data_IF_715375275940
#
_entry.id   IF_715375275940
#
_cell.length_a   1.000
_cell.length_b   1.000
_cell.length_c   1.000
_cell.angle_alpha   90.00
_cell.angle_beta   90.00
_cell.angle_gamma   90.00
#
_symmetry.space_group_name_H-M   'P 1'
#
loop_
_entity.id
_entity.type
_entity.pdbx_description
1 polymer ?
#
# COMPACT_ATOMS: atom_id res chain seq x y z
N UNK A 1 23.29 10.94 7.14
CA UNK A 1 21.01 10.48 6.99
C UNK A 1 20.56 10.93 8.04
N UNK A 2 19.48 11.28 7.95
CA UNK A 2 18.47 11.99 9.38
C UNK A 2 17.72 10.61 9.54
N UNK A 3 17.10 9.82 10.78
CA UNK A 3 16.01 8.88 10.36
C UNK A 3 15.11 9.30 9.89
N UNK A 4 14.34 10.23 9.50
CA UNK A 4 13.62 10.64 8.28
C UNK A 4 13.34 10.28 7.19
N UNK A 5 15.38 10.69 6.53
CA UNK A 5 16.21 10.27 5.40
C UNK A 5 15.97 9.04 5.31
N UNK A 6 16.49 8.12 6.84
CA UNK A 6 16.67 6.53 6.43
C UNK A 6 14.96 5.96 6.37
N UNK A 7 14.74 6.02 7.61
CA UNK A 7 13.41 5.13 7.21
C UNK A 7 12.42 5.58 6.14
N UNK A 8 12.19 7.09 5.32
CA UNK A 8 11.85 6.98 3.94
C UNK A 8 12.51 6.02 2.73
N UNK A 9 13.35 6.19 2.86
CA UNK A 9 14.56 5.69 1.71
C UNK A 9 13.82 3.96 1.86
N UNK A 10 14.08 3.24 3.22
CA UNK A 10 13.86 1.95 3.64
C UNK A 10 12.53 1.69 3.19
N UNK A 11 11.73 2.35 3.68
CA UNK A 11 10.05 1.85 3.35
C UNK A 11 10.18 1.68 1.91
N UNK A 12 10.77 3.01 0.79
CA UNK A 12 10.76 3.38 -0.94
C UNK A 12 11.67 1.90 -1.06
N UNK A 13 12.79 1.00 -0.66
CA UNK A 13 13.50 0.45 -1.13
C UNK A 13 13.30 -1.40 -0.73
N UNK A 14 11.91 -1.38 0.78
CA UNK A 14 12.01 -2.51 1.08
C UNK A 14 10.63 -3.12 1.02
N UNK A 15 9.84 -2.21 1.15
CA UNK A 15 8.24 -2.38 1.53
C UNK A 15 7.75 -1.55 -0.07
N UNK A 16 8.06 -2.08 -0.74
CA UNK A 16 7.46 -1.94 -1.80
C UNK A 16 6.38 -2.65 -2.94
N UNK A 17 6.30 -4.07 -2.08
CA UNK A 17 5.60 -4.98 -2.28
C UNK A 17 4.20 -4.85 -2.06
N UNK A 18 3.01 -5.21 -2.65
CA UNK A 18 1.20 -4.29 -2.54
C UNK A 18 0.76 -5.37 -1.30
N UNK A 19 1.46 -6.39 -1.41
CA UNK A 19 1.18 -7.70 -0.16
C UNK A 19 1.86 -7.29 1.21
N UNK A 20 2.58 -6.61 1.12
CA UNK A 20 3.62 -5.95 2.66
C UNK A 20 3.11 -4.68 3.11
N UNK A 21 2.58 -4.20 1.88
CA UNK A 21 1.88 -3.02 2.16
C UNK A 21 0.22 -2.88 3.20
N UNK A 22 -0.30 -3.79 2.51
CA UNK A 22 -0.89 -4.22 3.31
C UNK A 22 -1.28 -5.33 4.54
N UNK A 23 -0.58 -6.32 4.68
CA UNK A 23 0.18 -6.25 5.47
C UNK A 23 0.54 -5.30 6.88
N UNK A 24 1.66 -4.07 6.57
CA UNK A 24 1.45 -3.02 7.43
C UNK A 24 0.41 -2.31 7.81
N UNK A 25 -0.48 -1.84 7.14
CA UNK A 25 -1.65 -1.29 6.81
C UNK A 25 -2.51 -1.76 8.05
N UNK A 26 -2.49 -4.09 7.85
CA UNK A 26 -3.06 -4.57 9.15
C UNK A 26 -2.37 -4.34 10.24
N UNK A 27 -1.63 -4.69 10.46
CA UNK A 27 -0.65 -4.55 11.41
C UNK A 27 -0.48 -3.29 12.25
N UNK A 28 -0.47 -2.24 11.79
CA UNK A 28 -0.71 -0.71 12.17
C UNK A 28 -1.57 0.27 11.58
N UNK A 29 -3.02 -0.26 12.03
CA UNK A 29 -4.11 0.02 11.74
C UNK A 29 -4.44 1.93 11.79
N UNK A 30 -4.46 3.13 11.18
CA UNK A 30 -4.68 4.22 11.31
C UNK A 30 -5.56 4.74 12.61
N UNK A 31 -4.84 5.46 13.33
CA UNK A 31 -5.77 5.89 14.69
C UNK A 31 -7.51 6.24 14.37
N UNK A 32 -7.64 6.26 12.78
CA UNK A 32 -9.16 7.04 12.85
C UNK A 32 -9.60 5.76 11.38
N UNK A 33 -10.20 4.75 11.62
CA UNK A 33 -10.44 3.92 10.47
C UNK A 33 -11.66 4.65 10.12
N UNK A 34 -11.64 5.13 8.58
CA UNK A 34 -13.22 5.69 8.71
C UNK A 34 -13.61 4.39 7.30
N UNK A 35 -12.83 3.76 6.39
CA UNK A 35 -13.15 2.37 6.33
C UNK A 35 -12.61 1.02 6.51
N UNK A 36 -13.36 -0.07 6.81
CA UNK A 36 -12.92 -1.28 7.22
C UNK A 36 -11.61 -2.20 6.19
N UNK A 37 -10.67 -2.68 6.58
CA UNK A 37 -9.93 -3.24 5.32
C UNK A 37 -10.73 -4.49 4.34
N UNK A 38 -11.72 -5.00 4.83
CA UNK A 38 -12.38 -6.03 4.39
C UNK A 38 -13.53 -4.66 3.08
N UNK A 39 -13.34 -3.56 3.82
CA UNK A 39 -14.13 -2.85 2.68
C UNK A 39 -13.49 -2.35 1.73
N UNK A 40 -12.03 -1.58 2.01
CA UNK A 40 -11.09 -1.61 1.30
C UNK A 40 -10.81 -2.27 0.28
N UNK A 41 -10.26 -3.67 0.37
CA UNK A 41 -10.08 -4.76 -0.65
C UNK A 41 -11.56 -5.15 -1.40
N UNK A 42 -12.73 -4.83 -0.92
CA UNK A 42 -13.95 -5.52 -1.88
C UNK A 42 -13.74 -4.07 -2.83
N UNK A 43 -13.60 -2.82 -2.63
CA UNK A 43 -13.55 -1.56 -3.64
C UNK A 43 -13.04 -1.88 -4.71
N UNK A 44 -11.89 -2.48 -4.54
CA UNK A 44 -11.10 -2.63 -5.59
C UNK A 44 -11.27 -3.88 -6.71
N UNK A 45 -12.51 -4.40 -6.74
CA UNK A 45 -13.27 -5.26 -7.65
C UNK A 45 -13.94 -4.13 -8.54
N UNK A 46 -14.08 -3.13 -7.69
CA UNK A 46 -15.63 -1.90 -8.66
C UNK A 46 -14.72 -1.13 -9.07
N UNK A 47 -13.17 -0.37 -8.34
CA UNK A 47 -12.45 0.45 -8.58
C UNK A 47 -10.82 0.33 -8.35
N UNK A 48 -10.72 -1.06 -8.96
CA UNK A 48 -8.80 -0.93 -9.07
C UNK A 48 -8.00 -0.36 -9.67
N UNK A 49 -8.39 1.02 -9.93
CA UNK A 49 -7.20 2.25 -10.18
C UNK A 49 -6.86 2.62 -8.60
N UNK A 50 -8.20 2.29 -8.18
CA UNK A 50 -7.75 3.06 -6.37
C UNK A 50 -6.19 2.12 -5.73
N UNK A 51 -5.80 1.29 -6.09
CA UNK A 51 -4.79 0.59 -5.78
C UNK A 51 -3.56 1.41 -5.64
N UNK A 52 -3.60 2.11 -7.33
CA UNK A 52 -2.18 2.63 -7.22
C UNK A 52 -2.52 4.31 -7.03
N UNK A 53 -3.61 4.34 -7.34
CA UNK A 53 -3.87 5.85 -7.17
C UNK A 53 -4.05 6.51 -5.75
N UNK A 54 -4.26 5.42 -4.87
CA UNK A 54 -4.71 6.30 -3.13
C UNK A 54 -4.47 4.90 -2.58
N UNK A 55 -4.54 4.03 -2.70
CA UNK A 55 -4.06 2.78 -1.48
C UNK A 55 -2.72 2.50 -1.30
N UNK A 56 -2.18 2.69 -2.31
CA UNK A 56 -0.49 2.37 -2.31
C UNK A 56 0.43 3.63 -1.27
N UNK A 57 -0.11 4.65 -1.61
CA UNK A 57 -0.12 5.71 -1.03
C UNK A 57 0.04 5.99 0.45
N UNK A 58 -1.01 5.28 0.63
CA UNK A 58 -2.09 5.78 2.28
C UNK A 58 -0.79 4.58 3.02
N UNK A 59 -1.20 3.23 2.24
CA UNK A 59 -0.30 2.08 3.41
C UNK A 59 1.39 2.34 3.49
N UNK A 60 1.89 2.76 2.27
CA UNK A 60 3.27 3.66 2.36
C UNK A 60 3.35 4.72 3.38
N UNK A 61 2.65 5.78 3.59
CA UNK A 61 2.05 6.62 4.57
C UNK A 61 2.62 5.66 6.29
N UNK A 62 1.54 4.64 6.02
CA UNK A 62 1.20 3.94 7.19
C UNK A 62 2.27 3.02 7.77
N UNK A 63 2.90 2.36 6.87
CA UNK A 63 4.53 1.92 6.77
C UNK A 63 5.49 2.91 7.27
N UNK A 64 5.76 4.18 6.78
CA UNK A 64 6.44 4.77 6.71
C UNK A 64 6.26 4.98 8.47
N UNK A 65 5.48 5.58 8.71
CA UNK A 65 5.13 6.21 10.20
C UNK A 65 5.17 4.59 11.10
N UNK A 66 4.94 3.85 10.93
CA UNK A 66 5.38 2.54 11.97
C UNK A 66 6.79 2.40 11.62
N UNK A 67 7.83 2.34 11.12
CA UNK A 67 8.87 2.31 11.17
C UNK A 67 9.78 3.52 12.04
N UNK A 68 9.40 4.67 12.01
CA UNK A 68 9.75 5.76 12.55
C UNK A 68 9.09 5.14 13.93
N UNK A 69 7.73 5.15 14.30
CA UNK A 69 7.57 4.61 15.49
C UNK A 69 8.73 3.89 16.54
N UNK A 70 8.71 2.86 15.55
CA UNK A 70 8.97 1.23 16.63
C UNK A 70 10.19 1.10 16.20
N UNK A 71 11.35 1.50 15.09
CA UNK A 71 12.14 1.19 14.39
C UNK A 71 13.74 1.68 15.05
N UNK A 72 13.42 2.09 16.29
CA UNK A 72 14.71 3.00 16.95
C UNK A 72 14.80 2.34 18.51
N UNK A 73 14.29 1.49 18.60
CA UNK A 73 14.06 0.92 20.29
C UNK A 73 15.55 0.86 21.24
N UNK A 74 16.81 0.81 20.63
CA UNK A 74 18.24 0.81 21.22
C UNK A 74 18.83 1.70 21.08
N UNK A 75 19.38 2.49 22.33
CA UNK A 75 19.89 3.22 21.73
C UNK A 75 21.61 3.19 22.46
N UNK A 76 21.90 1.78 21.96
CA UNK A 76 23.43 1.46 22.20
C UNK A 76 23.90 1.07 20.47
N UNK A 77 22.77 0.61 19.89
CA UNK A 77 22.92 0.99 18.85
C UNK A 77 23.05 2.27 17.21
N UNK A 78 23.35 2.09 15.94
CA UNK A 78 23.37 2.82 15.06
C UNK A 78 21.53 2.78 14.60
N UNK A 79 21.33 4.01 14.39
CA UNK A 79 19.80 4.08 13.15
C UNK A 79 19.68 3.06 12.71
N UNK A 80 20.65 3.22 12.03
CA UNK A 80 20.63 2.08 10.20
C UNK A 80 20.83 0.66 11.08
N UNK A 81 21.78 0.52 12.02
CA UNK A 81 21.37 -0.79 12.57
C UNK A 81 19.88 -1.94 13.33
N UNK A 82 19.27 -0.59 14.05
CA UNK A 82 17.93 -0.65 14.17
C UNK A 82 16.75 -0.62 13.63
N UNK A 83 17.00 0.10 12.28
CA UNK A 83 16.04 -0.08 11.75
C UNK A 83 16.36 -1.39 10.34
N UNK A 84 17.29 -1.86 10.38
CA UNK A 84 17.66 -3.23 9.58
C UNK A 84 17.12 -4.10 10.60
N UNK A 85 17.42 -4.32 11.42
CA UNK A 85 16.53 -5.45 12.71
C UNK A 85 15.49 -5.35 12.68
N UNK A 86 14.73 -4.36 12.75
CA UNK A 86 13.25 -3.77 12.94
C UNK A 86 12.19 -4.26 11.49
N UNK A 87 12.89 -4.01 10.24
CA UNK A 87 12.70 -4.79 9.38
C UNK A 87 13.01 -5.92 8.77
N UNK A 88 14.01 -6.44 9.43
CA UNK A 88 14.26 -8.13 9.17
C UNK A 88 12.89 -8.41 10.19
N UNK A 89 12.62 -8.57 11.33
CA UNK A 89 11.80 -8.71 12.01
C UNK A 89 10.52 -8.69 11.27
N UNK A 90 9.77 -7.77 11.21
CA UNK A 90 8.79 -7.90 10.00
C UNK A 90 8.24 -8.63 8.72
N UNK A 91 9.83 -8.61 8.20
CA UNK A 91 9.92 -9.27 7.02
C UNK A 91 9.49 -10.90 7.10
N UNK A 92 10.79 -11.25 8.48
CA UNK A 92 10.39 -12.80 8.54
C UNK A 92 9.80 -12.92 9.55
N UNK A 93 8.53 -12.15 10.01
CA UNK A 93 8.20 -13.15 11.33
C UNK A 93 6.80 -12.00 11.18
N UNK A 94 6.54 -11.20 11.27
CA UNK A 94 5.33 -10.31 11.51
C UNK A 94 4.36 -10.04 10.34
N UNK A 95 4.79 -9.98 9.44
CA UNK A 95 4.59 -9.69 7.51
C UNK A 95 3.84 -10.98 7.08
N UNK A 96 4.80 -12.16 7.26
CA UNK A 96 4.35 -13.89 7.23
C UNK A 96 2.97 -14.13 7.75
N UNK A 97 3.28 -14.10 9.13
CA UNK A 97 2.12 -14.35 10.17
C UNK A 97 1.18 -13.48 9.86
N UNK A 98 1.11 -12.42 10.00
CA UNK A 98 0.08 -11.69 9.00
C UNK A 98 -0.80 -11.87 7.85
N UNK A 99 -0.20 -12.29 7.03
CA UNK A 99 -0.46 -13.06 5.52
C UNK A 99 -1.21 -14.00 6.09
N UNK A 100 -0.65 -14.93 6.68
CA UNK A 100 -1.53 -16.21 7.45
C UNK A 100 -2.40 -16.02 8.13
N UNK A 101 -2.53 -15.42 8.99
CA UNK A 101 -3.65 -14.85 10.05
C UNK A 101 -4.94 -14.34 8.90
N UNK A 102 -4.54 -13.73 7.88
CA UNK A 102 -5.65 -12.94 7.12
C UNK A 102 -5.64 -13.20 5.90
N UNK A 103 -5.64 -14.37 5.49
CA UNK A 103 -5.43 -15.29 4.16
C UNK A 103 -6.41 -14.90 2.85
N UNK A 104 -7.88 -14.89 3.66
CA UNK A 104 -8.74 -14.45 2.79
C UNK A 104 -8.77 -12.59 2.40
N UNK A 105 -8.34 -12.09 3.19
CA UNK A 105 -7.87 -10.53 2.41
C UNK A 105 -6.68 -10.76 1.49
N UNK A 106 -5.77 -11.49 1.65
CA UNK A 106 -4.88 -11.57 1.27
C UNK A 106 -5.42 -11.69 -0.44
N UNK A 107 -6.05 -13.24 -0.46
CA UNK A 107 -6.34 -13.56 -1.69
C UNK A 107 -7.40 -12.90 -2.37
N UNK A 108 -8.40 -12.25 -1.70
CA UNK A 108 -9.15 -11.35 -1.84
C UNK A 108 -8.05 -10.35 -2.90
N UNK A 109 -7.09 -9.50 -2.53
CA UNK A 109 -6.17 -8.42 -3.57
C UNK A 109 -5.22 -9.11 -4.31
N UNK A 110 -5.24 -10.87 -4.40
CA UNK A 110 -4.38 -11.46 -5.48
C UNK A 110 -5.54 -11.74 -6.58
N UNK A 111 -6.80 -11.38 -6.60
CA UNK A 111 -7.79 -11.70 -7.60
C UNK A 111 -8.27 -10.39 -7.50
N UNK A 112 -8.44 -9.44 -7.27
CA UNK A 112 -8.84 -7.95 -7.21
C UNK A 112 -7.56 -7.55 -8.38
N UNK A 113 -6.21 -7.76 -7.93
CA UNK A 113 -5.44 -7.44 -8.86
C UNK A 113 -5.10 -8.37 -10.63
N UNK A 114 -5.60 -9.64 -9.96
CA UNK A 114 -5.81 -10.66 -11.11
C UNK A 114 -6.62 -9.97 -12.15
N UNK A 115 -8.00 -9.92 -11.63
CA UNK A 115 -9.43 -9.23 -12.14
C UNK A 115 -8.68 -7.75 -13.32
N UNK A 116 -7.94 -7.10 -12.47
CA UNK A 116 -7.57 -5.82 -12.95
C UNK A 116 -6.42 -5.90 -14.22
N UNK A 117 -5.45 -6.91 -14.34
CA UNK A 117 -4.91 -7.43 -15.13
C UNK A 117 -5.10 -8.45 -16.46
N UNK A 118 -6.54 -8.77 -15.84
CA UNK A 118 -6.87 -9.53 -17.31
C UNK A 118 -7.36 -8.43 -18.08
N UNK A 119 -7.49 -8.15 -19.29
CA UNK A 119 -7.74 -7.33 -20.04
C UNK A 119 -9.58 -6.67 -20.45
N UNK A 120 -10.28 -8.14 -19.40
CA UNK A 120 -11.64 -7.91 -19.06
C UNK A 120 -12.01 -6.38 -18.56
N UNK A 121 -11.12 -5.78 -17.54
CA UNK A 121 -11.39 -4.80 -16.66
C UNK A 121 -12.02 -3.70 -17.66
N UNK A 122 -13.37 -3.00 -17.60
CA UNK A 122 -13.99 -1.93 -18.11
C UNK A 122 -13.00 -0.47 -17.43
N UNK A 123 -12.03 -0.36 -18.50
CA UNK A 123 -11.27 1.08 -18.31
C UNK A 123 -11.94 2.18 -17.82
N UNK A 124 -11.70 2.69 -16.88
CA UNK A 124 -12.30 4.15 -16.79
C UNK A 124 -11.06 5.22 -16.68
N UNK A 125 -12.05 6.36 -17.17
CA UNK A 125 -13.25 6.31 -17.55
C UNK A 125 -13.87 5.62 -18.76
N UNK A 126 -15.27 4.85 -18.43
CA UNK A 126 -15.61 3.96 -19.92
C UNK A 126 -15.62 4.97 -21.09
N UNK A 127 -15.66 4.46 -22.48
CA UNK A 127 -15.40 4.93 -23.72
C UNK A 127 -16.51 6.25 -23.49
N UNK A 128 -17.98 6.42 -22.92
CA UNK A 128 -19.13 7.11 -23.21
C UNK A 128 -18.34 8.39 -22.10
N UNK A 129 -17.87 8.49 -21.08
CA UNK A 129 -17.21 9.19 -20.19
C UNK A 129 -16.13 9.64 -20.53
N UNK A 130 -15.28 9.50 -21.67
CA UNK A 130 -13.54 9.82 -22.26
C UNK A 130 -14.14 10.28 -23.16
N UNK A 131 -15.17 10.37 -24.11
CA UNK A 131 -16.20 10.83 -25.21
C UNK A 131 -16.44 12.62 -24.13
N UNK A 132 -17.06 11.88 -23.56
CA UNK A 132 -17.87 13.17 -22.12
C UNK A 132 -16.85 13.97 -21.88
N UNK A 133 -15.60 14.12 -20.77
CA UNK A 133 -14.44 14.25 -20.87
C UNK A 133 -13.87 15.08 -22.22
N UNK A 134 -13.66 14.70 -23.56
CA UNK A 134 -13.18 15.15 -24.69
C UNK A 134 -13.82 16.41 -25.13
N UNK A 135 -14.98 16.51 -24.81
CA UNK A 135 -16.14 17.38 -25.37
C UNK A 135 -16.07 18.96 -24.27
N UNK A 136 -16.11 18.26 -22.97
CA UNK A 136 -15.79 19.21 -21.89
C UNK A 136 -14.24 19.42 -21.52
N UNK A 137 -13.85 19.35 -22.06
CA UNK A 137 -11.93 19.50 -21.85
C UNK A 137 -11.73 19.39 -23.46
N UNK A 138 -11.61 19.83 -24.36
CA UNK A 138 -10.79 19.15 -25.53
C UNK A 138 -8.88 19.35 -25.08
N UNK A 139 -8.39 19.10 -25.42
CA UNK A 139 -6.92 18.88 -25.14
C UNK A 139 -6.40 20.40 -26.50
N UNK A 140 -6.31 21.55 -25.98
CA UNK A 140 -5.71 22.76 -26.60
C UNK A 140 -4.94 22.14 -27.67
N UNK A 141 -4.82 22.29 -28.92
CA UNK A 141 -4.09 21.86 -29.82
C UNK A 141 -2.44 22.70 -29.68
N UNK A 142 -1.22 22.25 -29.42
CA UNK A 142 -0.22 23.51 -29.29
C UNK A 142 0.33 23.95 -30.48
#
# INVERSE_FOLDING_TARGET
MNKIQLVRTAAEQQLTDIYDLLAMRILFPPDRVEVTIDKEIKDLFLYPERLETSYRDEWTSIATKALFNHGFADHWRSDQDNLDRYLGFLKEQSIPRCIHNHVGLFQMLGEAIAVQRSENTLAFPDPRRRALMRMIWPETPD
#
